data_IF_659107962001
#
_entry.id   IF_659107962001
#
_cell.length_a   1.000
_cell.length_b   1.000
_cell.length_c   1.000
_cell.angle_alpha   90.00
_cell.angle_beta   90.00
_cell.angle_gamma   90.00
#
_symmetry.space_group_name_H-M   'P 1'
#
loop_
_entity.id
_entity.type
_entity.pdbx_description
1 polymer ?
#
# COMPACT_ATOMS: atom_id res chain seq x y z
N UNK A 1 0.77 22.71 2.08
CA UNK A 1 1.01 21.29 1.70
C UNK A 1 0.39 20.11 2.32
N UNK A 2 -0.43 19.64 1.40
CA UNK A 2 -1.15 18.15 2.27
C UNK A 2 0.16 17.00 2.73
N UNK A 3 0.14 16.46 3.31
CA UNK A 3 1.06 15.69 3.87
C UNK A 3 0.54 14.03 3.92
N UNK A 4 0.97 13.15 2.77
CA UNK A 4 -0.02 11.56 2.63
C UNK A 4 1.14 11.01 3.10
N UNK A 5 0.46 9.62 3.32
CA UNK A 5 1.35 8.67 3.87
C UNK A 5 1.04 7.86 3.10
N UNK A 6 1.98 7.12 2.00
CA UNK A 6 1.61 5.91 0.77
C UNK A 6 2.31 5.07 1.48
N UNK A 7 1.85 3.39 1.43
CA UNK A 7 2.59 2.61 1.23
C UNK A 7 1.72 1.26 0.29
N UNK A 8 2.35 0.11 0.09
CA UNK A 8 2.10 -0.55 -1.19
C UNK A 8 2.93 -1.91 -0.61
N UNK A 9 1.66 -2.64 -0.32
CA UNK A 9 1.69 -4.17 0.05
C UNK A 9 2.37 -4.94 -1.04
N UNK A 10 4.09 -5.46 -1.39
CA UNK A 10 4.45 -6.06 -2.58
C UNK A 10 3.57 -7.02 -2.46
N UNK A 11 3.35 -8.26 -2.18
CA UNK A 11 2.97 -9.48 -2.23
C UNK A 11 1.44 -9.53 -2.52
N UNK A 12 0.39 -8.36 -1.95
CA UNK A 12 -0.60 -8.19 -2.20
C UNK A 12 -1.39 -9.04 -3.95
N UNK A 13 -2.76 -8.71 -3.84
CA UNK A 13 -3.28 -9.45 -5.06
C UNK A 13 -3.23 -10.30 -5.92
N UNK A 14 -2.08 -11.57 -5.37
CA UNK A 14 -1.22 -12.73 -5.80
C UNK A 14 -2.40 -13.74 -5.82
N UNK A 15 -3.04 -14.00 -4.39
CA UNK A 15 -3.74 -15.17 -4.09
C UNK A 15 -5.51 -15.22 -4.90
N UNK A 16 -5.97 -14.10 -5.59
CA UNK A 16 -7.21 -14.34 -5.73
C UNK A 16 -7.04 -14.81 -7.18
N UNK A 17 -5.94 -14.33 -8.11
CA UNK A 17 -5.78 -14.68 -8.79
C UNK A 17 -5.53 -15.85 -9.35
N UNK A 18 -5.51 -16.77 -8.62
CA UNK A 18 -4.81 -18.44 -8.57
C UNK A 18 -5.69 -18.95 -7.65
N UNK A 19 -6.97 -18.59 -7.19
CA UNK A 19 -8.09 -19.27 -6.47
C UNK A 19 -8.13 -19.23 -5.48
N UNK A 20 -7.21 -18.87 -4.70
CA UNK A 20 -6.89 -18.46 -2.97
C UNK A 20 -7.61 -17.42 -2.78
N UNK A 21 -8.21 -17.42 -1.56
CA UNK A 21 -9.37 -16.75 -0.53
C UNK A 21 -7.93 -15.37 -0.16
N UNK A 22 -6.69 -15.11 -0.27
CA UNK A 22 -6.06 -14.47 -0.18
C UNK A 22 -4.39 -14.98 -0.19
N UNK A 23 -3.73 -13.78 -0.43
CA UNK A 23 -1.98 -14.37 0.10
C UNK A 23 -1.29 -14.54 1.24
N UNK A 24 -2.25 -14.44 2.39
CA UNK A 24 -1.78 -13.99 3.90
C UNK A 24 -1.10 -15.80 4.21
N UNK A 25 0.07 -15.95 4.80
CA UNK A 25 0.79 -17.29 5.06
C UNK A 25 0.52 -17.97 3.36
N UNK A 26 0.78 -17.93 2.49
CA UNK A 26 0.33 -18.52 0.82
C UNK A 26 1.08 -17.76 0.04
N UNK A 27 1.75 -17.09 0.42
CA UNK A 27 2.79 -16.10 -0.83
C UNK A 27 3.68 -17.13 -1.52
N UNK A 28 4.12 -18.48 -1.19
CA UNK A 28 4.35 -19.34 -1.21
C UNK A 28 3.98 -20.28 -2.45
N UNK A 29 2.66 -20.62 -2.05
CA UNK A 29 1.82 -21.18 -3.10
C UNK A 29 1.32 -20.57 -4.26
N UNK A 30 0.91 -19.46 -3.75
CA UNK A 30 0.07 -18.12 -4.87
C UNK A 30 1.88 -18.47 -5.94
N UNK A 31 2.75 -17.94 -6.08
CA UNK A 31 3.92 -17.82 -6.73
C UNK A 31 3.92 -19.35 -7.19
N UNK A 32 4.33 -20.73 -6.80
CA UNK A 32 3.76 -21.97 -7.39
C UNK A 32 2.79 -21.91 -8.24
N UNK A 33 1.51 -21.45 -7.90
CA UNK A 33 0.75 -21.55 -9.52
C UNK A 33 0.39 -20.48 -10.50
N UNK A 34 1.62 -19.55 -10.22
CA UNK A 34 1.71 -18.72 -11.05
C UNK A 34 1.38 -17.60 -11.05
N UNK A 35 0.96 -16.82 -9.56
CA UNK A 35 0.73 -15.94 -9.59
C UNK A 35 1.95 -14.57 -9.82
N UNK A 36 1.54 -13.18 -9.94
CA UNK A 36 2.91 -12.75 -10.00
C UNK A 36 2.18 -11.44 -9.37
N UNK A 37 2.95 -10.56 -8.83
CA UNK A 37 2.29 -9.13 -7.96
C UNK A 37 1.97 -8.32 -8.87
N UNK A 38 0.66 -7.28 -8.74
CA UNK A 38 -0.20 -6.62 -9.20
C UNK A 38 -0.01 -5.32 -8.20
N UNK A 39 0.30 -5.05 -7.15
CA UNK A 39 -0.52 -4.07 -5.96
C UNK A 39 0.65 -2.90 -6.67
N UNK A 40 1.83 -3.07 -7.26
CA UNK A 40 3.01 -2.22 -7.86
C UNK A 40 2.21 -1.39 -9.21
N UNK A 41 1.94 -2.07 -10.10
CA UNK A 41 1.15 -1.33 -11.05
C UNK A 41 -0.14 -0.65 -11.16
N UNK A 42 -0.90 -1.04 -9.94
CA UNK A 42 -2.04 -0.29 -9.53
C UNK A 42 -1.33 0.29 -8.81
N UNK A 43 -0.71 0.28 -8.01
CA UNK A 43 -0.42 1.50 -7.48
C UNK A 43 0.24 2.83 -8.08
N UNK A 44 1.17 2.20 -8.94
CA UNK A 44 1.29 3.17 -9.65
C UNK A 44 1.14 4.10 -10.88
N UNK A 45 -0.16 3.13 -11.69
CA UNK A 45 -1.64 4.09 -11.90
C UNK A 45 -2.37 5.20 -11.42
N UNK A 46 -2.47 4.68 -10.16
CA UNK A 46 -3.17 6.10 -8.95
C UNK A 46 -2.08 6.98 -8.93
N UNK A 47 -0.90 6.99 -8.19
CA UNK A 47 0.51 7.61 -8.57
C UNK A 47 0.47 8.77 -9.81
N UNK A 48 0.67 8.49 -10.84
CA UNK A 48 0.25 8.89 -12.28
C UNK A 48 -0.99 9.61 -11.50
N UNK A 49 -1.96 9.46 -11.61
CA UNK A 49 -3.47 10.46 -11.75
C UNK A 49 -3.11 11.91 -10.93
N UNK A 50 -2.33 11.46 -10.23
CA UNK A 50 -1.94 12.60 -8.86
C UNK A 50 -0.93 13.40 -9.39
N UNK A 51 -0.29 13.10 -10.67
CA UNK A 51 1.02 14.12 -11.24
C UNK A 51 0.43 16.32 -11.21
N UNK A 52 -0.34 16.25 -11.17
CA UNK A 52 -1.05 17.66 -11.36
C UNK A 52 -0.97 18.20 -10.09
N UNK A 53 -1.14 17.34 -8.83
CA UNK A 53 -1.14 18.14 -7.76
C UNK A 53 0.05 17.54 -6.88
N UNK A 54 1.25 17.20 -7.51
CA UNK A 54 2.54 16.74 -6.80
C UNK A 54 3.20 18.30 -6.09
N UNK A 55 2.56 19.52 -6.77
CA UNK A 55 3.69 20.52 -5.79
C UNK A 55 2.73 20.85 -4.84
N UNK A 56 1.47 20.19 -4.24
CA UNK A 56 0.60 20.61 -3.55
C UNK A 56 0.52 19.45 -2.50
N UNK A 57 1.61 18.42 -1.96
CA UNK A 57 1.52 17.35 -1.39
C UNK A 57 2.94 16.80 -1.01
N UNK A 58 3.31 16.28 0.29
CA UNK A 58 4.69 16.05 0.24
C UNK A 58 4.02 14.12 1.02
N UNK A 59 4.68 13.66 0.18
CA UNK A 59 4.70 11.94 0.70
C UNK A 59 5.39 11.31 1.32
N UNK A 60 4.92 10.49 2.23
CA UNK A 60 6.07 9.77 3.09
C UNK A 60 5.46 7.89 2.69
N UNK A 61 6.63 7.45 2.77
CA UNK A 61 6.68 6.40 2.33
C UNK A 61 7.46 5.14 2.50
N UNK A 62 7.58 4.12 2.66
CA UNK A 62 8.47 2.87 2.75
C UNK A 62 9.52 3.41 1.34
N UNK A 63 10.83 2.57 1.53
CA UNK A 63 11.68 2.39 0.57
C UNK A 63 11.25 0.86 -0.09
N UNK A 64 11.64 0.95 -1.52
CA UNK A 64 11.86 -0.33 -2.78
C UNK A 64 10.51 -0.55 -2.73
N UNK A 65 10.10 -1.39 -3.29
CA UNK A 65 8.61 -2.23 -3.69
C UNK A 65 7.66 -1.67 -2.50
N UNK A 66 7.91 -1.24 -1.65
CA UNK A 66 6.52 -0.74 -0.49
C UNK A 66 6.02 0.49 -0.84
N UNK A 67 6.55 1.31 -2.08
CA UNK A 67 6.11 2.46 -2.17
C UNK A 67 6.81 3.57 -2.86
N UNK A 68 8.47 3.55 -2.53
CA UNK A 68 9.28 4.30 -2.96
C UNK A 68 9.28 4.44 -4.71
N UNK A 69 9.44 3.05 -5.02
CA UNK A 69 9.71 3.01 -6.50
C UNK A 69 8.32 3.66 -7.24
N UNK A 70 7.17 3.65 -7.32
CA UNK A 70 5.83 4.37 -7.43
C UNK A 70 6.52 6.28 -7.95
N UNK A 71 7.14 6.75 -6.69
CA UNK A 71 7.27 7.90 -6.59
C UNK A 71 8.60 8.68 -7.24
N UNK A 72 8.43 8.53 -8.19
CA UNK A 72 10.05 9.22 -8.86
C UNK A 72 9.89 10.46 -8.93
N UNK A 73 8.62 10.74 -9.64
CA UNK A 73 8.45 12.34 -9.74
C UNK A 73 7.82 12.91 -8.73
N UNK A 74 7.80 12.58 -7.72
CA UNK A 74 7.08 13.38 -6.31
C UNK A 74 8.16 13.67 -5.55
N UNK A 75 7.96 14.62 -4.44
CA UNK A 75 8.61 15.23 -3.04
C UNK A 75 8.24 13.91 -2.68
N UNK A 76 8.90 13.20 -1.98
CA UNK A 76 8.99 12.24 -0.83
C UNK A 76 10.06 11.72 0.31
N UNK A 77 10.00 11.42 1.40
CA UNK A 77 10.67 11.16 2.50
C UNK A 77 10.16 9.46 3.17
N UNK A 78 11.50 8.83 2.97
CA UNK A 78 11.10 7.79 3.19
C UNK A 78 11.71 7.19 4.79
N UNK A 79 10.73 7.04 5.52
CA UNK A 79 9.97 7.04 7.25
C UNK A 79 10.39 5.39 7.37
N UNK A 80 10.94 4.39 6.53
CA UNK A 80 11.33 2.62 7.36
C UNK A 80 12.22 2.64 5.76
N UNK A 81 12.88 1.29 6.19
CA UNK A 81 13.84 0.26 5.29
C UNK A 81 13.25 -0.92 5.96
N UNK A 82 12.60 -1.96 4.64
CA UNK A 82 12.45 -2.78 4.75
C UNK A 82 13.14 -3.76 4.67
N UNK A 83 13.21 -5.61 5.06
CA UNK A 83 14.32 -6.21 4.62
C UNK A 83 13.82 -6.41 3.41
N UNK A 84 14.68 -7.58 2.01
CA UNK A 84 13.74 -7.62 0.89
C UNK A 84 12.62 -8.65 1.48
N UNK A 85 12.13 -9.38 1.78
CA UNK A 85 11.35 -9.67 2.57
C UNK A 85 10.53 -9.07 3.57
N UNK A 86 9.41 -8.22 3.18
CA UNK A 86 8.86 -8.05 3.76
C UNK A 86 7.20 -8.42 4.50
N UNK A 87 6.87 -8.39 5.29
CA UNK A 87 5.84 -9.00 6.22
C UNK A 87 4.78 -7.55 6.60
N UNK A 88 3.70 -8.15 7.49
CA UNK A 88 2.57 -7.12 8.00
C UNK A 88 3.00 -6.29 9.05
N UNK A 89 4.09 -6.92 10.07
CA UNK A 89 4.79 -6.22 10.91
C UNK A 89 5.58 -4.76 10.23
N UNK A 90 5.71 -4.79 8.89
CA UNK A 90 6.70 -3.97 8.42
C UNK A 90 5.65 -2.75 7.75
N UNK A 91 4.07 -3.29 7.39
CA UNK A 91 3.07 -2.48 7.71
C UNK A 91 2.78 -1.58 8.33
N UNK A 92 2.51 -2.40 9.37
CA UNK A 92 2.30 -1.34 10.85
C UNK A 92 3.16 -0.44 11.49
N UNK A 93 4.63 -0.82 11.28
CA UNK A 93 5.80 -0.41 11.47
C UNK A 93 5.86 1.48 10.58
N UNK A 94 5.42 1.44 9.29
CA UNK A 94 5.39 2.29 8.20
C UNK A 94 4.09 3.54 8.78
N UNK A 95 3.33 2.37 9.34
CA UNK A 95 1.88 3.35 9.40
C UNK A 95 2.01 3.77 10.80
N UNK A 96 2.96 3.49 12.07
CA UNK A 96 3.40 4.33 12.93
C UNK A 96 4.11 5.45 12.80
N UNK A 97 5.12 4.81 11.75
CA UNK A 97 5.37 6.52 11.25
C UNK A 97 4.78 7.77 10.86
N UNK A 98 3.82 7.39 9.64
CA UNK A 98 3.12 8.47 9.47
C UNK A 98 2.07 8.87 10.72
N UNK A 99 1.76 8.48 11.48
CA UNK A 99 1.40 8.92 12.79
C UNK A 99 2.08 10.28 13.43
N UNK A 100 3.75 9.50 13.50
CA UNK A 100 4.81 10.58 14.08
C UNK A 100 4.46 11.76 13.29
N UNK A 101 4.65 11.53 11.68
CA UNK A 101 4.50 12.79 11.14
C UNK A 101 3.41 13.47 10.50
N UNK A 102 2.48 13.07 11.73
CA UNK A 102 1.04 13.53 11.72
C UNK A 102 0.98 13.96 9.61
N UNK A 103 0.60 12.82 9.44
CA UNK A 103 -0.29 12.46 8.21
C UNK A 103 -1.50 13.02 7.81
N UNK A 104 -1.85 13.76 6.66
CA UNK A 104 -3.05 13.83 6.76
C UNK A 104 -4.20 12.93 6.10
N UNK A 105 -3.64 12.18 5.37
CA UNK A 105 -4.39 10.81 4.78
C UNK A 105 -3.08 9.61 4.82
N UNK A 106 -3.98 8.58 4.65
CA UNK A 106 -3.46 7.25 4.35
C UNK A 106 -3.73 6.91 2.83
N UNK A 107 -2.68 6.29 2.01
CA UNK A 107 -3.21 6.17 0.68
C UNK A 107 -2.53 4.48 0.93
N UNK A 108 -3.33 3.43 0.65
CA UNK A 108 -2.60 1.81 0.51
C UNK A 108 -3.05 1.23 -0.65
N UNK A 109 -2.07 0.46 -1.25
CA UNK A 109 -1.76 -0.63 -2.19
C UNK A 109 -2.27 -2.13 -1.82
N UNK A 110 -3.52 -2.40 -1.18
CA UNK A 110 -3.25 -4.01 -0.76
C UNK A 110 -5.05 -4.87 -0.92
N UNK A 111 -4.72 -5.64 -0.04
CA UNK A 111 -6.30 -6.50 0.11
C UNK A 111 -6.42 -6.41 1.15
N UNK A 112 -7.92 -6.95 1.79
CA UNK A 112 -8.09 -6.70 2.73
C UNK A 112 -7.16 -7.21 4.14
N UNK A 113 -6.50 -7.92 4.22
CA UNK A 113 -5.38 -8.17 4.85
C UNK A 113 -4.47 -7.02 5.20
N UNK A 114 -3.97 -6.52 4.46
CA UNK A 114 -3.61 -4.77 4.65
C UNK A 114 -4.12 -3.62 4.81
N UNK A 115 -5.58 -3.99 4.82
CA UNK A 115 -6.42 -2.68 4.86
C UNK A 115 -6.49 -3.31 6.61
N UNK A 116 -6.73 -4.22 7.25
CA UNK A 116 -6.83 -4.59 8.40
C UNK A 116 -5.28 -4.20 9.15
N UNK A 117 -4.11 -4.27 8.46
CA UNK A 117 -2.95 -4.01 9.32
C UNK A 117 -2.99 -2.36 9.33
N UNK A 118 -3.27 -1.45 8.64
CA UNK A 118 -3.12 -0.48 8.35
C UNK A 118 -4.56 0.09 9.73
N UNK A 119 -5.48 -0.37 9.80
CA UNK A 119 -6.50 -0.47 10.82
C UNK A 119 -5.97 -0.32 12.14
N UNK A 120 -5.51 -1.52 12.32
CA UNK A 120 -5.24 -2.20 13.40
C UNK A 120 -3.91 -1.15 14.21
N UNK A 121 -3.51 -0.13 13.14
CA UNK A 121 -2.26 0.76 13.54
C UNK A 121 -2.95 2.07 13.80
N UNK A 122 -3.74 2.78 12.25
CA UNK A 122 -4.40 3.83 12.97
C UNK A 122 -6.07 4.16 13.41
N UNK A 123 -6.42 3.02 13.28
CA UNK A 123 -7.99 3.46 13.88
C UNK A 123 -8.54 4.28 12.84
N UNK A 124 -9.32 4.88 13.82
CA UNK A 124 -9.99 6.05 12.92
C UNK A 124 -9.23 7.64 13.64
N UNK A 125 -8.49 7.44 13.39
CA UNK A 125 -7.62 8.97 13.68
C UNK A 125 -7.67 9.63 12.66
N UNK A 126 -7.05 8.89 11.24
CA UNK A 126 -7.07 9.28 10.30
C UNK A 126 -7.74 8.83 9.00
N UNK A 127 -8.08 9.81 7.94
CA UNK A 127 -8.75 8.90 6.81
C UNK A 127 -7.34 7.99 6.29
N UNK A 128 -8.35 7.10 5.80
CA UNK A 128 -7.23 5.87 4.52
C UNK A 128 -7.93 5.65 3.79
N UNK A 129 -7.51 5.78 2.71
CA UNK A 129 -8.06 5.17 1.38
C UNK A 129 -7.64 4.00 0.60
N UNK A 130 -7.78 2.78 0.65
CA UNK A 130 -7.54 1.34 -0.73
C UNK A 130 -7.17 1.48 -1.93
N UNK A 131 -6.48 1.23 -2.10
CA UNK A 131 -5.89 0.56 -3.86
C UNK A 131 -6.16 -0.83 -3.46
N UNK A 132 -7.30 -1.39 -4.63
CA UNK A 132 -7.71 -2.47 -4.55
C UNK A 132 -6.90 -3.34 -4.92
N UNK A 133 -5.64 -4.33 -4.70
CA UNK A 133 -4.96 -4.95 -4.99
C UNK A 133 -5.30 -5.84 -6.31
N UNK A 134 -6.83 -7.33 -5.48
CA UNK A 134 -6.90 -8.17 -5.44
C UNK A 134 -8.32 -8.09 -6.77
N UNK A 135 -9.18 -9.20 -6.75
CA UNK A 135 -10.42 -9.62 -7.36
C UNK A 135 -11.44 -9.71 -6.74
N UNK A 136 -11.47 -9.08 -5.17
CA UNK A 136 -12.87 -8.95 -4.63
C UNK A 136 -13.52 -7.50 -4.92
N UNK A 137 -14.62 -8.17 -5.39
CA UNK A 137 -15.61 -6.91 -6.22
C UNK A 137 -15.68 -5.91 -5.08
N UNK A 138 -16.32 -6.00 -4.06
CA UNK A 138 -16.99 -5.10 -3.14
C UNK A 138 -15.67 -5.24 -1.42
N UNK A 139 -15.36 -4.20 -1.29
CA UNK A 139 -14.46 -3.49 -0.31
C UNK A 139 -14.92 -2.24 -0.07
N UNK A 140 -15.34 -2.18 1.23
CA UNK A 140 -15.87 -0.83 1.75
C UNK A 140 -15.02 0.26 1.84
N UNK A 141 -13.52 0.24 2.10
CA UNK A 141 -12.23 0.45 2.13
C UNK A 141 -11.40 1.18 0.85
N UNK A 142 -12.20 0.68 0.08
CA UNK A 142 -11.33 0.97 -1.60
C UNK A 142 -11.70 2.43 -2.15
N UNK A 143 -11.06 3.29 -2.63
CA UNK A 143 -11.34 4.44 -3.50
C UNK A 143 -11.87 3.71 -5.18
N UNK A 144 -12.86 4.05 -5.57
CA UNK A 144 -12.89 4.05 -7.30
C UNK A 144 -12.01 4.65 -8.07
N UNK A 145 -11.61 4.05 -8.77
CA UNK A 145 -9.85 4.38 -10.25
C UNK A 145 -10.60 5.02 -11.16
#
# INVERSE_FOLDING_TARGET
MKKIGFLINPVAGMGGRVGLKGTDGKVKEALKMGAKPVSFEKAKKTIECLKDYKNKMKIFTCSGEMGEKCLKDFDYEIVHNPPEKTTDEDTKRVCRKFLEKNVDLIVFCGGDGTAKDVYDVVGTKLPIIGIPSGVKMHSAVFGLT
#
